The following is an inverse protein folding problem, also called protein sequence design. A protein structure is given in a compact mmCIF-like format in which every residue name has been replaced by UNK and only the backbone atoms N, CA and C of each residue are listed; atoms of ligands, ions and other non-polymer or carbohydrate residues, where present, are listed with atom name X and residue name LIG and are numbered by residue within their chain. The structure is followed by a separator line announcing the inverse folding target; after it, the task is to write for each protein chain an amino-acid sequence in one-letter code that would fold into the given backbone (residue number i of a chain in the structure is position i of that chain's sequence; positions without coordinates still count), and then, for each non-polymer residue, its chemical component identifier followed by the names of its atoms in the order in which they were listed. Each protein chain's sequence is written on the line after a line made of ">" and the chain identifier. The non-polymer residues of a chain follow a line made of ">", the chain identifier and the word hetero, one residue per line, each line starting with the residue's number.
data_IF_179192172058
#
_entry.id   IF_179192172058
#
_cell.length_a   1.000
_cell.length_b   1.000
_cell.length_c   1.000
_cell.angle_alpha   90.00
_cell.angle_beta   90.00
_cell.angle_gamma   90.00
#
_symmetry.space_group_name_H-M   'P 1'
#
loop_
_entity.id
_entity.type
_entity.pdbx_description
1 polymer ?
#
# COMPACT_ATOMS: atom_id res chain seq x y z
N UNK A 1 -42.32 -14.80 -24.00
CA UNK A 1 -41.42 -15.95 -23.26
C UNK A 1 -40.29 -14.64 -22.47
N UNK A 2 -40.19 -14.93 -21.55
CA UNK A 2 -39.49 -13.91 -20.81
C UNK A 2 -38.20 -14.88 -20.10
N UNK A 3 -37.20 -14.45 -20.78
CA UNK A 3 -35.84 -15.30 -20.27
C UNK A 3 -35.31 -14.41 -19.14
N UNK A 4 -35.26 -15.59 -17.88
CA UNK A 4 -35.15 -15.08 -17.28
C UNK A 4 -33.06 -15.19 -16.76
N UNK A 5 -32.77 -14.25 -17.10
CA UNK A 5 -31.10 -14.32 -16.93
C UNK A 5 -30.89 -14.52 -15.29
N UNK A 6 -30.05 -15.71 -15.57
CA UNK A 6 -30.00 -16.05 -13.87
C UNK A 6 -28.77 -14.80 -13.68
N UNK A 7 -28.70 -13.93 -12.82
CA UNK A 7 -28.01 -12.62 -12.58
C UNK A 7 -27.36 -13.35 -10.70
N UNK A 8 -27.93 -14.70 -10.98
CA UNK A 8 -26.80 -15.35 -9.63
C UNK A 8 -25.14 -15.91 -9.62
N UNK A 9 -24.71 -15.96 -10.92
CA UNK A 9 -23.85 -16.30 -11.39
C UNK A 9 -22.66 -14.95 -11.26
N UNK A 10 -23.56 -13.52 -11.31
CA UNK A 10 -22.46 -12.57 -10.87
C UNK A 10 -22.03 -12.57 -9.26
N UNK A 11 -23.22 -12.61 -8.54
CA UNK A 11 -23.08 -12.39 -7.28
C UNK A 11 -21.98 -13.33 -6.28
N UNK A 12 -21.71 -14.37 -7.14
CA UNK A 12 -20.58 -14.68 -6.28
C UNK A 12 -18.87 -14.84 -6.97
N UNK A 13 -19.11 -14.18 -8.05
CA UNK A 13 -18.04 -13.57 -9.02
C UNK A 13 -17.35 -12.27 -8.62
N UNK A 14 -18.18 -11.72 -7.89
CA UNK A 14 -18.35 -10.41 -7.44
C UNK A 14 -17.44 -10.35 -5.88
N UNK A 15 -18.34 -11.35 -5.09
CA UNK A 15 -17.58 -11.62 -3.84
C UNK A 15 -16.29 -11.95 -3.74
N UNK A 16 -15.86 -13.12 -4.62
CA UNK A 16 -14.50 -13.23 -4.81
C UNK A 16 -13.52 -12.24 -5.28
N UNK A 17 -13.80 -11.55 -6.23
CA UNK A 17 -13.46 -10.23 -7.18
C UNK A 17 -13.05 -9.36 -5.31
N UNK A 18 -13.75 -9.12 -4.74
CA UNK A 18 -13.64 -8.15 -3.69
C UNK A 18 -12.97 -8.73 -2.24
N UNK A 19 -12.92 -10.19 -2.34
CA UNK A 19 -11.85 -10.64 -1.43
C UNK A 19 -10.87 -10.76 -1.52
N UNK A 20 -10.62 -10.96 -2.85
CA UNK A 20 -9.03 -11.14 -3.79
C UNK A 20 -8.55 -9.63 -2.84
N UNK A 21 -9.28 -8.48 -3.34
CA UNK A 21 -8.36 -6.86 -3.60
C UNK A 21 -8.31 -6.93 -1.81
N UNK A 22 -9.72 -7.73 -0.90
CA UNK A 22 -9.32 -7.20 0.26
C UNK A 22 -7.68 -8.11 0.77
N UNK A 23 -7.74 -9.04 0.55
CA UNK A 23 -6.60 -9.96 0.94
C UNK A 23 -5.31 -8.75 0.48
N UNK A 24 -4.87 -8.53 -1.20
CA UNK A 24 -4.15 -7.69 -1.79
C UNK A 24 -4.03 -6.07 -0.37
N UNK A 25 -4.97 -5.82 -0.07
CA UNK A 25 -4.75 -4.37 0.23
C UNK A 25 -4.20 -4.66 1.97
N UNK A 26 -4.91 -5.98 2.53
CA UNK A 26 -3.78 -6.05 3.89
C UNK A 26 -2.63 -6.74 3.37
N UNK A 27 -2.21 -7.57 2.37
CA UNK A 27 -1.01 -7.15 2.02
C UNK A 27 -0.13 -6.50 1.82
N UNK A 28 -0.84 -5.45 0.80
CA UNK A 28 -0.06 -3.81 1.13
C UNK A 28 0.56 -3.40 2.52
N UNK A 29 -0.73 -3.37 3.40
CA UNK A 29 -0.58 -2.74 4.88
C UNK A 29 0.76 -3.16 5.40
N UNK A 30 0.42 -4.55 5.45
CA UNK A 30 1.77 -5.03 5.91
C UNK A 30 3.37 -5.10 5.29
N UNK A 31 3.31 -5.41 4.38
CA UNK A 31 4.38 -4.49 3.30
C UNK A 31 4.58 -3.29 3.75
N UNK A 32 3.75 -2.28 3.99
CA UNK A 32 4.04 -1.24 4.12
C UNK A 32 4.79 -0.82 5.77
N UNK A 33 4.20 -1.74 6.32
CA UNK A 33 4.90 -1.60 7.90
C UNK A 33 6.14 -2.37 7.81
N UNK A 34 5.89 -3.36 7.35
CA UNK A 34 7.52 -3.76 7.39
C UNK A 34 8.75 -3.33 6.81
N UNK A 35 8.29 -2.88 5.43
CA UNK A 35 9.92 -2.13 4.96
C UNK A 35 9.73 -0.46 5.21
N UNK A 36 8.67 -0.11 5.97
CA UNK A 36 9.07 1.82 6.47
C UNK A 36 9.44 1.63 7.59
N UNK A 37 9.79 0.79 8.24
CA UNK A 37 10.51 0.51 9.50
C UNK A 37 12.04 0.14 9.18
N UNK A 38 12.65 -0.34 7.88
CA UNK A 38 13.94 -0.18 7.91
C UNK A 38 13.99 1.16 6.64
N UNK A 39 13.23 1.19 6.16
CA UNK A 39 13.59 2.42 4.99
C UNK A 39 12.21 3.42 4.87
N UNK A 40 12.11 4.07 5.94
CA UNK A 40 11.81 5.17 6.02
C UNK A 40 12.51 5.97 7.06
N UNK A 41 12.58 7.14 7.24
CA UNK A 41 13.38 8.11 8.57
C UNK A 41 12.03 8.21 9.70
N UNK A 42 10.69 8.08 9.00
CA UNK A 42 9.52 8.83 9.69
C UNK A 42 8.80 6.99 10.39
N UNK A 43 8.11 7.29 11.43
CA UNK A 43 7.14 6.20 11.72
C UNK A 43 6.57 5.02 10.56
N UNK A 44 6.82 4.17 10.88
CA UNK A 44 6.18 2.88 9.89
C UNK A 44 4.55 2.75 10.43
N UNK A 45 3.65 3.26 11.61
CA UNK A 45 2.81 3.33 11.88
C UNK A 45 2.26 3.90 10.93
N UNK A 46 2.24 5.29 10.75
CA UNK A 46 2.14 6.77 10.13
C UNK A 46 2.05 6.12 8.69
N UNK A 47 2.97 5.53 7.93
CA UNK A 47 2.76 5.22 6.45
C UNK A 47 1.53 4.08 6.42
N UNK A 48 1.73 3.26 7.41
CA UNK A 48 0.16 1.93 7.55
C UNK A 48 -0.72 2.95 7.23
N UNK A 49 -0.77 3.82 8.02
CA UNK A 49 -2.15 4.77 8.66
C UNK A 49 -2.65 5.78 6.97
N UNK A 50 -1.70 6.35 6.30
CA UNK A 50 -1.67 6.67 4.83
C UNK A 50 -2.35 5.66 3.83
N UNK A 51 -1.64 4.60 3.91
CA UNK A 51 -2.12 3.60 3.16
C UNK A 51 -3.64 2.77 3.23
N UNK A 52 -3.92 3.12 4.67
CA UNK A 52 -4.90 2.78 5.04
C UNK A 52 -6.10 3.00 4.62
N UNK A 53 -6.03 4.88 4.87
CA UNK A 53 -6.92 5.85 3.98
C UNK A 53 -7.00 6.05 2.77
N UNK A 54 -5.40 6.05 2.33
CA UNK A 54 -5.76 6.93 1.12
C UNK A 54 -5.56 5.32 -0.41
N UNK A 55 -5.37 4.24 0.43
CA UNK A 55 -5.30 3.06 -0.76
C UNK A 55 -4.28 3.06 -1.59
N UNK A 56 -4.72 2.85 -2.66
CA UNK A 56 -3.49 3.07 -3.55
C UNK A 56 -3.10 4.51 -3.94
N UNK A 57 -3.24 5.36 -3.40
CA UNK A 57 -2.99 6.72 -3.22
C UNK A 57 -1.81 6.91 -2.25
N UNK A 58 -2.15 6.19 -1.21
CA UNK A 58 -1.22 6.43 -0.24
C UNK A 58 -0.33 5.29 -0.06
N UNK A 59 -0.56 3.88 -1.06
CA UNK A 59 0.82 3.50 -1.52
C UNK A 59 1.80 3.97 -2.20
N UNK A 60 0.93 5.01 -3.32
CA UNK A 60 2.01 5.53 -4.63
C UNK A 60 2.73 6.78 -3.45
N UNK A 61 2.05 7.26 -2.29
CA UNK A 61 3.06 8.15 -1.80
C UNK A 61 4.28 7.43 -0.65
N UNK A 62 3.94 6.92 -0.64
CA UNK A 62 4.59 5.56 0.32
C UNK A 62 6.08 5.41 -0.58
N UNK A 63 5.73 4.96 -1.76
CA UNK A 63 6.82 4.24 -2.48
C UNK A 63 7.64 5.66 -3.09
N UNK A 64 7.05 6.91 -3.12
CA UNK A 64 7.88 8.27 -3.64
C UNK A 64 8.29 9.10 -2.88
N UNK A 65 7.60 9.00 -1.35
CA UNK A 65 7.79 9.88 -0.77
C UNK A 65 8.49 9.04 0.88
N UNK A 66 7.97 7.81 1.16
CA UNK A 66 8.16 7.24 2.15
C UNK A 66 9.70 6.45 2.70
N UNK A 67 9.96 5.82 1.11
CA UNK A 67 11.00 4.94 0.85
C UNK A 67 12.47 5.85 0.93
N UNK A 68 12.39 7.36 0.77
CA UNK A 68 13.73 8.18 1.16
C UNK A 68 14.37 7.98 2.28
N UNK A 69 15.09 6.61 2.52
CA UNK A 69 16.40 6.83 3.41
C UNK A 69 17.14 8.26 3.17
N UNK A 70 17.21 8.98 3.72
CA UNK A 70 17.70 10.32 4.03
C UNK A 70 18.68 10.39 3.07
N UNK A 71 19.07 10.89 1.63
CA UNK A 71 20.33 10.54 0.77
C UNK A 71 21.30 10.95 1.66
N UNK A 72 22.52 10.15 2.19
CA UNK A 72 23.90 10.49 3.01
C UNK A 72 24.10 11.37 2.01
N UNK A 73 24.13 12.92 2.00
CA UNK A 73 25.42 13.84 2.19
C UNK A 73 26.86 13.10 2.97
N UNK A 74 27.04 12.37 1.96
CA UNK A 74 28.42 12.08 1.92
C UNK A 74 29.24 13.68 1.54
N UNK A 75 29.87 14.17 1.97
CA UNK A 75 30.44 15.47 1.71
C UNK A 75 30.26 16.59 2.38
N UNK A 76 31.35 16.75 3.49
CA UNK A 76 31.90 17.82 3.80
C UNK A 76 32.75 17.58 4.52
N UNK A 77 33.68 16.31 5.02
CA UNK A 77 35.20 16.57 5.70
C UNK A 77 36.73 16.91 5.38
N UNK A 78 36.19 18.61 5.40
CA UNK A 78 37.55 19.07 5.05
C UNK A 78 37.93 19.29 6.35
N UNK A 79 39.50 18.38 6.38
CA UNK A 79 39.95 17.59 7.33
C UNK A 79 41.41 18.90 7.15
N UNK A 80 42.03 20.19 7.82
CA UNK A 80 43.32 20.78 7.42
C UNK A 80 43.79 20.38 8.49
#
# INVERSE_FOLDING_TARGET
>A
MSVLVPMQGGGGAIVLFALVLFVIQIAALVWVYTDAQTNSPHSAALWTLVVFFGGLLGLLLYVLLGRGRTGGRSGHGTQF
#
